data_IF_173828509732
#
_entry.id   IF_173828509732
#
_cell.length_a   1.000
_cell.length_b   1.000
_cell.length_c   1.000
_cell.angle_alpha   90.00
_cell.angle_beta   90.00
_cell.angle_gamma   90.00
#
_symmetry.space_group_name_H-M   'P 1'
#
loop_
_entity.id
_entity.type
_entity.pdbx_description
1 polymer ?
#
# COMPACT_ATOMS: atom_id res chain seq x y z
N UNK A 1 5.42 -8.85 16.95
CA UNK A 1 5.65 -10.51 16.98
C UNK A 1 6.08 -11.28 16.19
N UNK A 2 6.30 -13.04 16.26
CA UNK A 2 6.77 -13.71 15.23
C UNK A 2 5.60 -14.80 14.74
N UNK A 3 5.84 -15.39 13.87
CA UNK A 3 4.89 -16.09 13.62
C UNK A 3 5.61 -17.38 12.31
N UNK A 4 5.62 -18.75 12.21
CA UNK A 4 5.67 -19.28 11.27
C UNK A 4 4.96 -19.77 10.15
N UNK A 5 5.15 -19.39 8.83
CA UNK A 5 4.23 -19.38 7.94
C UNK A 5 4.44 -20.00 6.50
N UNK A 6 3.47 -20.34 5.82
CA UNK A 6 4.18 -20.77 4.12
C UNK A 6 3.37 -19.81 3.77
N UNK A 7 3.86 -19.37 2.58
CA UNK A 7 3.37 -19.11 0.94
C UNK A 7 2.37 -19.21 0.20
N UNK A 8 1.73 -18.56 0.87
CA UNK A 8 0.35 -19.05 -0.63
C UNK A 8 0.12 -18.63 -1.39
N UNK A 9 0.08 -19.48 -2.51
CA UNK A 9 -0.55 -18.84 -3.82
C UNK A 9 -2.07 -19.00 -4.21
N UNK A 10 -2.84 -17.51 -4.42
CA UNK A 10 -3.87 -17.85 -4.82
C UNK A 10 -4.24 -17.21 -6.38
N UNK A 11 -4.94 -18.00 -7.28
CA UNK A 11 -5.11 -17.70 -8.36
C UNK A 11 -3.64 -18.07 -9.30
N UNK A 12 -3.55 -16.96 -10.12
CA UNK A 12 -2.65 -16.97 -11.39
C UNK A 12 -1.17 -16.17 -10.40
N UNK A 13 -1.17 -15.59 -10.22
CA UNK A 13 0.03 -14.51 -9.81
C UNK A 13 0.04 -13.95 -8.09
N UNK A 14 -1.28 -13.71 -7.31
CA UNK A 14 -1.39 -13.21 -6.20
C UNK A 14 -1.16 -14.22 -4.93
N UNK A 15 0.13 -13.81 -4.36
CA UNK A 15 0.56 -14.35 -3.40
C UNK A 15 0.12 -13.82 -1.73
N UNK A 16 -0.36 -14.55 -0.83
CA UNK A 16 -0.03 -14.11 0.43
C UNK A 16 0.03 -14.97 1.77
N UNK A 17 0.31 -14.54 2.77
CA UNK A 17 0.75 -15.23 4.10
C UNK A 17 -0.58 -15.30 5.13
N UNK A 18 -0.99 -15.98 5.82
CA UNK A 18 -1.78 -16.67 6.33
C UNK A 18 -1.52 -16.16 7.65
N UNK A 19 -1.91 -15.05 8.12
CA UNK A 19 -1.78 -14.76 9.57
C UNK A 19 -2.32 -15.55 10.90
N UNK A 20 -2.02 -16.14 11.81
CA UNK A 20 -2.90 -16.75 12.49
C UNK A 20 -3.60 -15.73 13.41
N UNK A 21 -4.69 -16.14 14.19
CA UNK A 21 -5.88 -15.41 15.02
C UNK A 21 -5.51 -14.63 16.02
N UNK A 22 -4.74 -15.49 16.50
CA UNK A 22 -4.17 -15.03 17.61
C UNK A 22 -3.05 -13.70 17.93
N UNK A 23 -2.47 -13.73 16.97
CA UNK A 23 -1.27 -12.70 15.98
C UNK A 23 -2.15 -11.92 15.54
N UNK A 24 -3.65 -11.81 15.33
CA UNK A 24 -4.33 -10.74 14.83
C UNK A 24 -4.93 -9.95 16.30
N UNK A 25 -5.33 -10.62 17.08
CA UNK A 25 -6.15 -11.06 18.14
C UNK A 25 -5.24 -9.39 19.07
N UNK A 26 -4.06 -9.70 19.02
CA UNK A 26 -3.21 -9.14 19.88
C UNK A 26 -2.25 -7.70 18.92
N UNK A 27 -2.80 -7.65 18.09
CA UNK A 27 -2.41 -6.35 17.16
C UNK A 27 -3.58 -5.30 17.46
N UNK A 28 -4.61 -5.74 18.05
CA UNK A 28 -5.87 -4.70 18.10
C UNK A 28 -7.01 -5.15 17.94
N UNK A 29 -7.96 -4.29 17.67
CA UNK A 29 -9.58 -4.64 17.41
C UNK A 29 -9.86 -4.23 15.91
N UNK A 30 -8.57 -4.02 15.34
CA UNK A 30 -9.23 -3.60 13.96
C UNK A 30 -9.25 -5.22 13.20
N UNK A 31 -10.29 -5.58 12.60
CA UNK A 31 -10.04 -6.77 11.60
C UNK A 31 -9.36 -6.37 9.89
N UNK A 32 -8.23 -5.22 10.12
CA UNK A 32 -7.94 -5.18 8.89
C UNK A 32 -6.57 -3.89 9.66
N UNK A 33 -5.71 -4.36 10.37
CA UNK A 33 -4.82 -3.46 11.02
C UNK A 33 -3.60 -3.20 10.07
N UNK A 34 -3.08 -1.92 9.54
CA UNK A 34 -1.63 -1.80 9.34
C UNK A 34 -0.69 -2.42 9.75
N UNK A 35 0.38 -2.66 9.58
CA UNK A 35 1.18 -3.57 10.27
C UNK A 35 2.33 -3.36 9.11
N UNK A 36 3.90 -3.47 10.17
CA UNK A 36 5.35 -3.75 9.27
C UNK A 36 5.06 -5.55 9.56
N UNK A 37 6.03 -5.44 8.28
CA UNK A 37 5.76 -6.94 8.09
C UNK A 37 7.72 -6.93 7.80
N UNK A 38 8.50 -8.05 8.43
CA UNK A 38 9.44 -8.19 8.12
C UNK A 38 9.86 -9.93 7.58
N UNK A 39 10.31 -10.15 6.64
CA UNK A 39 10.85 -11.60 6.16
C UNK A 39 12.29 -11.31 5.97
N UNK A 40 13.02 -12.13 6.95
CA UNK A 40 14.58 -12.10 6.85
C UNK A 40 14.86 -11.01 7.13
N UNK A 41 15.76 -10.33 6.22
CA UNK A 41 16.40 -9.19 6.38
C UNK A 41 15.32 -7.93 5.49
N UNK A 42 13.93 -7.96 5.17
CA UNK A 42 13.21 -7.44 3.97
C UNK A 42 12.19 -6.93 4.76
N UNK A 43 11.87 -5.69 4.83
CA UNK A 43 11.10 -5.22 5.91
C UNK A 43 9.88 -4.26 4.98
N UNK A 44 8.87 -4.17 4.61
CA UNK A 44 7.92 -3.71 3.94
C UNK A 44 6.62 -3.23 5.01
N UNK A 45 5.75 -2.27 4.78
CA UNK A 45 4.40 -1.84 5.53
C UNK A 45 3.59 -2.49 4.64
N UNK A 46 2.48 -3.06 5.31
CA UNK A 46 1.08 -3.46 4.71
C UNK A 46 -0.03 -2.75 5.40
N UNK A 47 -1.11 -3.83 4.68
CA UNK A 47 -2.15 -4.05 5.51
C UNK A 47 -2.76 -5.49 5.95
N UNK A 48 -3.22 -6.43 6.76
CA UNK A 48 -3.90 -7.48 6.61
C UNK A 48 -5.01 -7.51 6.15
N UNK A 49 -5.55 -8.45 5.78
CA UNK A 49 -7.00 -8.45 5.07
C UNK A 49 -7.50 -9.34 5.09
N UNK A 50 -8.82 -9.59 5.62
CA UNK A 50 -9.81 -11.19 5.72
C UNK A 50 -9.95 -11.16 4.58
N UNK A 51 -9.48 -12.42 4.08
CA UNK A 51 -9.75 -13.80 2.70
C UNK A 51 -10.73 -14.45 3.22
N UNK A 52 -11.79 -15.28 2.57
CA UNK A 52 -12.33 -16.19 2.77
C UNK A 52 -12.39 -17.00 4.57
N UNK A 53 -12.21 -15.59 5.37
CA UNK A 53 -12.45 -16.39 6.66
C UNK A 53 -11.36 -16.31 7.32
N UNK A 54 -10.06 -16.58 6.58
CA UNK A 54 -8.45 -16.14 7.10
C UNK A 54 -7.81 -14.61 6.89
N UNK A 55 -6.93 -14.29 7.99
CA UNK A 55 -6.36 -13.43 8.06
C UNK A 55 -5.27 -13.04 7.10
N UNK A 56 -4.89 -12.21 5.90
CA UNK A 56 -3.81 -12.18 5.25
C UNK A 56 -2.82 -11.18 4.77
N UNK A 57 -1.62 -11.43 4.65
CA UNK A 57 -1.00 -10.83 4.34
C UNK A 57 -0.33 -10.26 2.46
N UNK A 58 -0.65 -9.23 1.88
CA UNK A 58 -0.32 -9.92 0.58
C UNK A 58 0.74 -9.66 0.45
N UNK A 59 1.37 -10.82 -0.81
CA UNK A 59 3.10 -10.41 -0.79
C UNK A 59 2.89 -10.17 -2.02
N UNK A 60 3.21 -9.09 -3.04
CA UNK A 60 3.03 -9.15 -4.08
C UNK A 60 4.47 -9.54 -4.82
N UNK A 61 4.64 -9.32 -6.00
CA UNK A 61 5.97 -10.04 -6.89
C UNK A 61 6.93 -9.03 -6.38
N UNK A 62 6.72 -7.62 -6.46
CA UNK A 62 8.17 -6.61 -5.39
C UNK A 62 8.41 -7.09 -4.23
N UNK A 63 7.65 -7.27 -3.67
CA UNK A 63 7.83 -8.00 -2.20
C UNK A 63 8.82 -9.13 -1.79
N UNK A 64 8.26 -10.20 -3.16
CA UNK A 64 8.32 -11.44 -3.04
C UNK A 64 10.17 -11.29 -3.23
N UNK A 65 10.52 -10.51 -4.17
CA UNK A 65 11.53 -10.25 -5.22
C UNK A 65 12.70 -9.67 -4.02
N UNK A 66 12.55 -9.03 -3.09
CA UNK A 66 13.00 -7.84 -2.36
C UNK A 66 13.31 -8.35 -0.96
N UNK A 67 12.63 -9.82 -0.93
CA UNK A 67 12.65 -10.90 0.43
C UNK A 67 13.30 -11.97 -0.31
N UNK A 68 13.75 -11.90 -1.51
CA UNK A 68 14.40 -13.51 -1.79
C UNK A 68 13.00 -14.79 -1.94
N UNK A 69 12.21 -14.53 -2.03
CA UNK A 69 11.13 -15.29 -1.79
C UNK A 69 9.92 -16.06 -2.34
N UNK A 70 9.61 -17.17 -2.33
CA UNK A 70 8.66 -17.77 -3.72
C UNK A 70 7.24 -18.29 -2.88
N UNK A 71 6.29 -18.58 -3.87
CA UNK A 71 5.59 -19.70 -2.97
C UNK A 71 5.82 -20.98 -2.92
N UNK A 72 5.08 -21.58 -1.46
CA UNK A 72 5.24 -22.90 -1.60
C UNK A 72 6.80 -22.53 -0.36
N UNK A 73 7.15 -21.55 -0.24
CA UNK A 73 8.62 -21.43 0.61
C UNK A 73 7.97 -20.95 2.54
N UNK A 74 8.55 -21.59 3.42
CA UNK A 74 8.09 -21.36 4.86
C UNK A 74 9.11 -20.47 5.19
N UNK A 75 8.23 -19.25 5.64
CA UNK A 75 9.10 -18.35 5.98
C UNK A 75 8.94 -17.87 7.63
N UNK A 76 9.76 -17.54 8.37
CA UNK A 76 10.05 -16.64 9.43
C UNK A 76 9.10 -15.49 9.15
N UNK A 77 8.40 -14.92 9.87
CA UNK A 77 7.35 -13.41 9.44
C UNK A 77 7.67 -13.22 10.85
N UNK A 78 8.07 -11.56 11.10
CA UNK A 78 7.60 -10.61 12.05
C UNK A 78 6.99 -9.50 12.05
N UNK A 79 5.98 -9.66 12.84
CA UNK A 79 4.60 -7.88 12.49
C UNK A 79 4.35 -7.71 13.78
N UNK A 80 4.24 -6.29 13.48
CA UNK A 80 4.25 -5.05 14.03
C UNK A 80 3.26 -4.23 13.70
N UNK A 81 2.29 -3.67 14.74
CA UNK A 81 1.31 -2.51 14.20
C UNK A 81 1.89 -1.33 13.73
N UNK A 82 1.28 -1.10 12.32
CA UNK A 82 1.89 0.25 12.02
C UNK A 82 1.29 1.32 12.43
N UNK A 83 1.72 1.86 13.51
CA UNK A 83 1.31 3.28 14.12
C UNK A 83 1.74 4.19 13.46
N UNK A 84 2.86 4.41 12.46
CA UNK A 84 3.37 5.57 11.77
C UNK A 84 2.71 6.54 11.07
N UNK A 85 2.33 7.32 10.99
CA UNK A 85 1.63 8.31 10.12
C UNK A 85 2.13 8.04 8.92
N UNK A 86 1.08 7.71 7.77
CA UNK A 86 1.88 7.68 6.56
C UNK A 86 1.66 9.18 5.89
N UNK A 87 2.49 9.94 6.09
CA UNK A 87 2.72 11.74 5.42
C UNK A 87 3.02 11.14 3.77
N UNK A 88 2.37 11.86 3.10
CA UNK A 88 2.12 11.92 1.84
C UNK A 88 2.79 13.62 1.61
N UNK A 89 4.21 13.89 1.34
CA UNK A 89 4.74 15.42 1.03
C UNK A 89 3.93 15.81 0.05
N UNK A 90 2.67 16.71 -0.24
CA UNK A 90 2.38 17.25 -1.28
C UNK A 90 3.23 17.88 -2.22
N UNK A 91 3.20 17.92 -3.20
CA UNK A 91 4.04 18.51 -3.53
C UNK A 91 3.07 20.32 -4.39
N UNK A 92 3.92 21.34 -4.01
CA UNK A 92 3.46 22.56 -4.01
C UNK A 92 2.69 22.80 -5.50
N UNK A 93 2.89 22.40 -6.58
CA UNK A 93 2.38 22.65 -7.39
C UNK A 93 1.09 21.78 -7.78
N UNK A 94 0.96 20.48 -7.56
CA UNK A 94 -0.21 20.04 -7.22
C UNK A 94 -0.92 20.08 -5.97
N UNK A 95 -0.64 21.06 -4.94
CA UNK A 95 -1.24 21.22 -4.34
C UNK A 95 -2.30 22.63 -4.73
N UNK A 96 -1.45 23.30 -5.27
CA UNK A 96 -2.04 24.83 -6.37
C UNK A 96 -3.17 24.62 -6.78
N UNK A 97 -3.14 23.26 -7.99
CA UNK A 97 -4.04 23.12 -9.13
C UNK A 97 -5.45 22.20 -8.15
N UNK A 98 -4.96 21.69 -6.81
CA UNK A 98 -5.98 20.96 -5.93
C UNK A 98 -7.01 22.04 -5.74
N UNK A 99 -6.45 22.90 -5.10
CA UNK A 99 -6.91 24.60 -4.32
C UNK A 99 -7.82 25.34 -5.56
N UNK A 100 -7.55 24.88 -7.03
CA UNK A 100 -8.26 25.59 -8.19
C UNK A 100 -9.47 24.69 -8.42
N UNK A 101 -9.73 23.67 -7.56
CA UNK A 101 -10.80 22.38 -7.69
C UNK A 101 -11.33 22.27 -6.67
N UNK A 102 -12.51 22.13 -6.44
CA UNK A 102 -12.70 22.02 -4.69
C UNK A 102 -13.21 20.40 -5.01
N UNK A 103 -13.95 20.12 -6.11
CA UNK A 103 -14.47 18.76 -6.39
C UNK A 103 -13.59 17.68 -6.55
N UNK A 104 -12.41 17.76 -7.28
CA UNK A 104 -11.07 17.23 -7.37
C UNK A 104 -10.14 16.83 -5.81
N UNK A 105 -10.13 18.05 -5.10
CA UNK A 105 -9.60 18.22 -3.48
C UNK A 105 -10.40 17.30 -2.91
N UNK A 106 -11.39 17.67 -2.52
CA UNK A 106 -12.60 16.37 -1.79
C UNK A 106 -12.37 15.13 -2.18
N UNK A 107 -12.79 14.71 -3.75
CA UNK A 107 -11.69 13.46 -4.23
C UNK A 107 -10.86 13.12 -3.65
N UNK A 108 -9.35 13.58 -3.75
CA UNK A 108 -8.49 13.14 -3.35
C UNK A 108 -8.22 13.23 -2.19
N UNK A 109 -8.49 14.26 -1.11
CA UNK A 109 -8.68 14.36 0.28
C UNK A 109 -9.58 12.92 1.06
N UNK A 110 -10.50 12.21 0.37
CA UNK A 110 -11.18 10.71 0.42
C UNK A 110 -11.00 9.84 0.04
N UNK A 111 -9.62 9.57 -0.44
CA UNK A 111 -7.97 8.41 -1.21
C UNK A 111 -7.67 8.01 0.33
N UNK A 112 -7.34 6.75 -0.33
CA UNK A 112 -7.09 6.12 0.82
C UNK A 112 -5.42 6.56 0.26
N UNK A 113 -4.61 6.25 1.71
CA UNK A 113 -2.64 6.84 2.27
C UNK A 113 -2.41 6.34 0.39
N UNK A 114 -2.18 4.84 0.14
CA UNK A 114 -1.84 4.66 -1.27
C UNK A 114 -2.25 5.05 -2.84
N UNK A 115 -3.67 5.09 -2.52
CA UNK A 115 -4.19 5.90 -3.64
C UNK A 115 -3.59 7.54 -3.74
N UNK A 116 -3.55 8.31 -2.66
CA UNK A 116 -3.03 9.41 -2.36
C UNK A 116 -1.58 9.34 -2.77
N UNK A 117 -0.75 8.42 -2.50
CA UNK A 117 0.63 8.13 -2.58
C UNK A 117 0.87 7.91 -4.21
N UNK A 118 0.39 7.04 -4.97
CA UNK A 118 0.52 7.05 -5.97
C UNK A 118 0.24 8.27 -6.74
N UNK A 119 -0.24 8.99 -6.90
CA UNK A 119 -0.41 10.46 -7.51
C UNK A 119 0.71 11.35 -7.20
N UNK A 120 1.13 11.65 -5.93
CA UNK A 120 2.18 12.18 -5.64
C UNK A 120 3.33 11.48 -6.28
N UNK A 121 3.78 10.33 -6.42
CA UNK A 121 4.87 9.77 -6.53
C UNK A 121 5.14 10.05 -7.48
N UNK A 122 3.98 9.60 -8.82
CA UNK A 122 3.72 9.43 -10.75
C UNK A 122 4.59 11.13 -10.99
N UNK A 123 3.92 12.21 -10.24
CA UNK A 123 4.44 13.65 -9.94
C UNK A 123 5.85 13.65 -9.62
N UNK A 124 6.30 13.53 -8.65
CA UNK A 124 7.62 13.66 -8.08
C UNK A 124 8.75 12.88 -8.64
N UNK A 125 8.30 12.18 -9.82
CA UNK A 125 9.14 10.79 -10.37
C UNK A 125 9.58 11.45 -11.42
N UNK A 126 8.96 12.73 -12.10
CA UNK A 126 9.35 13.03 -12.97
C UNK A 126 10.08 14.10 -12.69
N UNK A 127 11.40 13.45 -14.34
CA UNK A 127 12.50 14.62 -14.22
C UNK A 127 12.21 15.22 -15.15
N UNK A 128 11.36 15.55 -16.11
CA UNK A 128 11.44 16.87 -16.75
C UNK A 128 9.99 17.60 -16.39
N UNK A 129 10.07 18.88 -16.48
CA UNK A 129 8.94 19.71 -16.55
C UNK A 129 8.56 19.76 -17.21
N UNK A 130 7.52 19.17 -18.48
CA UNK A 130 7.17 18.99 -19.56
C UNK A 130 6.47 17.46 -19.14
N UNK A 131 7.19 16.45 -18.24
CA UNK A 131 6.56 15.36 -18.06
C UNK A 131 5.77 15.75 -16.73
N UNK A 132 6.39 16.31 -16.08
CA UNK A 132 5.43 16.72 -14.88
C UNK A 132 4.20 17.37 -14.85
N UNK A 133 4.29 18.32 -15.94
CA UNK A 133 3.15 19.10 -16.39
C UNK A 133 1.70 18.01 -17.06
N UNK A 134 2.64 17.21 -17.57
CA UNK A 134 1.31 16.18 -18.53
C UNK A 134 0.70 15.44 -17.27
N UNK A 135 1.89 14.53 -16.03
CA UNK A 135 1.31 13.96 -15.20
C UNK A 135 0.40 14.49 -14.27
N UNK A 136 0.59 15.49 -13.79
CA UNK A 136 -0.24 16.89 -13.32
C UNK A 136 -1.84 16.76 -13.59
N UNK A 137 -1.44 17.21 -14.79
CA UNK A 137 -2.54 17.05 -15.53
C UNK A 137 -3.67 16.08 -15.81
N UNK A 138 -3.01 14.66 -15.87
CA UNK A 138 -3.70 13.42 -16.12
C UNK A 138 -4.00 13.38 -14.66
N UNK A 139 -3.41 13.20 -13.61
CA UNK A 139 -3.57 13.17 -12.26
C UNK A 139 -4.86 13.95 -12.03
N UNK A 140 -4.62 15.28 -12.26
CA UNK A 140 -6.37 15.92 -12.16
C UNK A 140 -7.56 15.59 -13.18
N UNK A 141 -7.65 15.18 -14.02
CA UNK A 141 -8.49 14.45 -14.90
C UNK A 141 -9.19 13.52 -14.02
N UNK A 142 -8.12 12.91 -13.89
CA UNK A 142 -8.58 11.38 -13.18
C UNK A 142 -9.69 11.87 -11.46
N UNK A 143 -8.72 13.01 -11.03
CA UNK A 143 -9.57 13.14 -9.55
C UNK A 143 -10.58 14.07 -9.93
N UNK A 144 -11.18 14.20 -11.03
CA UNK A 144 -12.33 15.34 -11.13
C UNK A 144 -13.43 14.25 -11.85
N UNK A 145 -13.21 13.00 -12.16
CA UNK A 145 -13.74 11.74 -13.27
C UNK A 145 -14.59 10.98 -11.60
N UNK A 146 -13.38 11.26 -10.97
CA UNK A 146 -13.62 10.25 -9.59
C UNK A 146 -13.16 8.82 -9.37
N UNK A 147 -11.64 8.82 -10.39
CA UNK A 147 -10.75 7.55 -10.31
C UNK A 147 -9.80 8.14 -9.71
N UNK A 148 -8.58 6.65 -10.05
CA UNK A 148 -7.89 6.53 -8.87
C UNK A 148 -6.75 5.88 -9.90
N UNK A 149 -6.86 5.77 -10.97
CA UNK A 149 -5.89 5.06 -12.38
C UNK A 149 -6.95 4.82 -13.61
#
# INVERSE_FOLDING_TARGET
>A
MRFHAVILLSGKSATGIRVPEDVIASLGTSKRPSVRVTIGDYTYRTTVAPMSGNYMIPLNADHRAGAGVRAGDEVDVDIELDTEPREVVMPHDFSTELDRNEEAKRFFEGLSFTNKKRFVTSIEEAKTTETRQRRLAKAMTLLIDGRTQ
#
